data_IF_537049810904
#
_entry.id   IF_537049810904
#
_cell.length_a   1.000
_cell.length_b   1.000
_cell.length_c   1.000
_cell.angle_alpha   90.00
_cell.angle_beta   90.00
_cell.angle_gamma   90.00
#
_symmetry.space_group_name_H-M   'P 1'
#
loop_
_entity.id
_entity.type
_entity.pdbx_description
1 polymer ?
#
# COMPACT_ATOMS: atom_id res chain seq x y z
N UNK A 1 -20.54 15.05 10.67
CA UNK A 1 -19.01 15.41 10.38
C UNK A 1 -19.55 14.14 8.89
N UNK A 2 -19.05 14.49 7.74
CA UNK A 2 -19.35 13.00 7.02
C UNK A 2 -17.98 12.74 7.14
N UNK A 3 -17.89 11.30 7.50
CA UNK A 3 -16.81 10.28 7.52
C UNK A 3 -15.90 10.46 6.10
N UNK A 4 -14.99 10.92 6.09
CA UNK A 4 -14.47 11.01 4.85
C UNK A 4 -13.95 9.80 4.46
N UNK A 5 -14.24 9.36 3.47
CA UNK A 5 -13.51 8.14 2.45
C UNK A 5 -12.26 8.22 2.29
N UNK A 6 -11.47 7.37 3.37
CA UNK A 6 -10.21 6.98 2.71
C UNK A 6 -9.36 5.57 3.49
N UNK A 7 -8.62 5.20 2.84
CA UNK A 7 -7.37 4.45 3.87
C UNK A 7 -6.01 4.49 3.77
N UNK A 8 -5.77 3.92 5.04
CA UNK A 8 -4.02 3.89 5.11
C UNK A 8 -3.72 2.62 4.90
N UNK A 9 -2.49 2.50 3.97
CA UNK A 9 -1.85 1.41 3.99
C UNK A 9 -0.24 1.30 4.92
N UNK A 10 -0.04 0.21 5.37
CA UNK A 10 1.22 0.48 5.89
C UNK A 10 1.81 -1.59 5.67
N UNK A 11 3.00 -0.46 5.00
CA UNK A 11 3.88 -2.21 4.32
C UNK A 11 5.08 -2.53 4.98
N UNK A 12 5.00 -3.57 5.65
CA UNK A 12 6.16 -3.87 6.72
C UNK A 12 6.88 -5.09 6.16
N UNK A 13 8.33 -4.69 5.63
CA UNK A 13 9.35 -5.94 5.17
C UNK A 13 9.54 -7.18 6.30
N UNK A 14 8.81 -8.14 6.52
CA UNK A 14 9.52 -9.19 7.94
C UNK A 14 10.04 -10.16 7.63
N UNK A 15 11.25 -10.10 6.01
CA UNK A 15 12.12 -10.81 5.37
C UNK A 15 13.05 -10.54 7.02
N UNK A 16 13.57 -11.89 6.99
CA UNK A 16 14.29 -12.05 8.44
C UNK A 16 15.80 -11.65 7.95
N UNK A 17 16.64 -10.54 8.30
CA UNK A 17 18.15 -10.61 8.19
C UNK A 17 18.66 -11.63 8.92
N UNK A 18 19.40 -12.41 7.93
CA UNK A 18 19.99 -13.50 8.31
C UNK A 18 21.29 -13.27 8.93
N UNK A 19 21.91 -13.80 9.96
CA UNK A 19 23.30 -13.80 11.42
C UNK A 19 24.36 -14.40 10.59
N UNK A 20 24.22 -14.43 9.48
CA UNK A 20 25.60 -15.05 9.09
C UNK A 20 26.37 -14.70 7.61
N UNK A 21 27.67 -14.63 7.23
CA UNK A 21 28.22 -14.00 6.19
C UNK A 21 28.09 -14.62 4.88
N UNK A 22 27.30 -15.76 4.31
CA UNK A 22 27.11 -16.66 3.54
C UNK A 22 25.39 -16.27 2.98
N UNK A 23 25.08 -15.57 3.55
CA UNK A 23 23.04 -15.43 3.47
C UNK A 23 22.82 -14.73 2.16
N UNK A 24 22.23 -15.30 1.40
CA UNK A 24 21.36 -14.90 -0.28
C UNK A 24 21.11 -13.13 0.57
N UNK A 25 21.31 -12.64 -0.85
CA UNK A 25 21.22 -11.42 -0.54
C UNK A 25 19.42 -10.91 0.33
N UNK A 26 19.40 -10.03 0.87
CA UNK A 26 18.74 -9.74 1.88
C UNK A 26 17.05 -9.64 0.70
N UNK A 27 15.81 -9.92 0.74
CA UNK A 27 14.71 -8.90 -0.36
C UNK A 27 14.14 -7.43 0.33
N UNK A 28 14.51 -6.55 -0.47
CA UNK A 28 14.38 -5.16 0.01
C UNK A 28 12.70 -4.99 -0.85
N UNK A 29 11.90 -4.33 -0.77
CA UNK A 29 10.69 -4.14 -1.52
C UNK A 29 10.70 -2.59 -1.90
N UNK A 30 10.26 -2.46 -3.02
CA UNK A 30 9.52 -1.37 -3.42
C UNK A 30 8.36 -0.54 -3.94
N UNK A 31 7.70 0.26 -3.94
CA UNK A 31 6.37 0.57 -4.37
C UNK A 31 6.48 1.23 -5.85
N UNK A 32 5.28 0.64 -6.28
CA UNK A 32 5.14 1.44 -7.37
C UNK A 32 3.55 1.77 -7.97
N UNK A 33 3.35 3.01 -8.60
CA UNK A 33 1.99 3.67 -8.73
C UNK A 33 1.91 3.66 -10.16
N UNK A 34 1.75 2.41 -10.92
CA UNK A 34 1.35 2.43 -12.28
C UNK A 34 0.64 3.19 -12.68
N UNK A 35 -0.52 3.78 -12.17
CA UNK A 35 -1.29 4.99 -12.55
C UNK A 35 -1.02 5.71 -11.87
N UNK A 36 -1.27 7.55 -12.66
CA UNK A 36 -0.98 8.46 -11.89
C UNK A 36 -2.75 8.99 -12.56
N UNK A 37 -3.05 10.51 -12.07
CA UNK A 37 -4.53 10.77 -12.29
C UNK A 37 -5.94 9.90 -11.96
N UNK A 38 -5.59 8.89 -10.95
CA UNK A 38 -7.07 8.12 -10.25
C UNK A 38 -7.62 9.34 -9.34
N UNK A 39 -8.98 9.07 -8.91
CA UNK A 39 -9.53 9.85 -7.89
C UNK A 39 -8.95 9.88 -6.52
N UNK A 40 -8.80 11.23 -6.15
CA UNK A 40 -8.29 11.33 -5.09
C UNK A 40 -7.11 11.35 -5.10
N UNK A 41 -6.22 12.10 -3.72
CA UNK A 41 -4.94 11.83 -3.69
C UNK A 41 -4.26 11.50 -2.47
N UNK A 42 -2.74 10.71 -2.31
CA UNK A 42 -1.97 10.73 -1.55
C UNK A 42 -1.66 11.43 -0.10
N UNK A 43 -1.47 11.00 0.91
CA UNK A 43 -1.14 11.63 2.18
C UNK A 43 -0.39 11.03 3.28
N UNK A 44 0.38 12.01 3.89
CA UNK A 44 0.91 11.18 5.34
C UNK A 44 -0.04 10.78 6.03
N UNK A 45 0.34 9.77 6.60
CA UNK A 45 -0.91 8.61 7.26
C UNK A 45 -1.00 9.24 8.92
N UNK A 46 0.13 10.32 9.21
CA UNK A 46 0.33 10.47 10.82
C UNK A 46 -0.20 11.87 11.03
N UNK A 47 -0.92 12.50 10.04
CA UNK A 47 -1.65 13.74 9.98
C UNK A 47 -3.49 13.61 9.18
N UNK A 48 -4.29 12.77 10.29
CA UNK A 48 -5.26 12.76 9.51
C UNK A 48 -6.05 14.13 9.48
N UNK A 49 -5.28 15.08 10.67
CA UNK A 49 -6.18 16.64 10.18
C UNK A 49 -6.19 17.36 9.01
N UNK A 50 -4.72 17.56 8.65
CA UNK A 50 -4.85 18.23 7.35
C UNK A 50 -4.04 17.44 6.11
N UNK A 51 -3.87 16.22 6.51
CA UNK A 51 -3.80 15.11 5.42
C UNK A 51 -2.73 15.68 4.21
N UNK A 52 -1.79 16.20 5.04
CA UNK A 52 -0.62 16.73 3.68
C UNK A 52 -0.16 15.72 2.13
N UNK A 53 -0.79 16.63 1.35
CA UNK A 53 -0.69 15.50 0.06
C UNK A 53 0.90 14.90 -0.25
N UNK A 54 1.26 13.57 -0.27
CA UNK A 54 2.86 13.33 -0.79
C UNK A 54 2.75 12.60 -1.93
N UNK A 55 3.56 13.10 -2.92
CA UNK A 55 4.32 12.62 -4.32
C UNK A 55 4.01 10.88 -4.36
N UNK A 56 3.54 10.51 -5.66
CA UNK A 56 3.10 9.34 -5.65
C UNK A 56 5.11 9.10 -6.05
N UNK A 57 5.46 9.54 -6.75
CA UNK A 57 6.80 9.65 -6.96
C UNK A 57 8.33 9.82 -6.08
N UNK A 58 7.40 10.49 -5.10
CA UNK A 58 8.40 10.91 -3.42
C UNK A 58 8.15 8.95 -2.73
N UNK A 59 7.57 8.11 -2.90
CA UNK A 59 7.11 6.73 -2.17
C UNK A 59 7.72 6.21 -3.04
N UNK A 60 7.76 6.05 -4.56
CA UNK A 60 8.36 5.09 -5.29
C UNK A 60 9.91 5.20 -5.35
N UNK A 61 10.55 6.20 -4.71
CA UNK A 61 12.08 6.09 -4.46
C UNK A 61 12.37 5.27 -3.25
N UNK A 62 11.48 4.83 -2.30
CA UNK A 62 11.49 4.83 -1.06
C UNK A 62 11.78 2.83 -0.98
N UNK A 63 12.73 2.75 -0.52
CA UNK A 63 12.93 0.93 -0.26
C UNK A 63 12.45 0.89 1.40
N UNK A 64 11.98 -0.36 1.22
CA UNK A 64 11.37 -1.25 2.46
C UNK A 64 12.50 -2.52 2.77
N UNK A 65 13.60 -1.68 3.60
CA UNK A 65 14.71 -2.61 4.07
C UNK A 65 14.22 -3.61 4.73
N UNK A 66 14.52 -5.05 5.07
CA UNK A 66 14.40 -5.80 6.20
C UNK A 66 13.96 -5.10 7.54
N UNK A 67 13.07 -5.63 8.07
CA UNK A 67 12.57 -4.76 9.70
C UNK A 67 12.04 -3.85 9.13
N UNK A 68 12.00 -2.78 7.84
CA UNK A 68 11.41 -1.43 7.64
C UNK A 68 10.49 -1.70 7.31
N UNK A 69 9.37 -0.41 7.02
CA UNK A 69 8.33 -0.09 6.79
C UNK A 69 7.81 1.19 6.19
N UNK A 70 6.99 1.44 5.11
CA UNK A 70 6.45 2.10 4.25
C UNK A 70 5.17 2.51 4.50
N UNK A 71 4.54 3.77 4.71
CA UNK A 71 3.10 4.39 5.54
C UNK A 71 2.79 5.09 4.37
N UNK A 72 1.39 5.43 3.87
CA UNK A 72 0.60 6.06 3.30
C UNK A 72 -0.71 6.35 3.66
N UNK A 73 -1.22 7.48 3.61
CA UNK A 73 -2.92 7.37 3.13
C UNK A 73 -3.26 7.49 1.48
N UNK A 74 -4.61 7.18 1.53
CA UNK A 74 -4.93 7.68 0.23
C UNK A 74 -6.93 8.06 0.47
N UNK A 75 -6.99 9.03 0.35
CA UNK A 75 -8.62 9.64 0.43
C UNK A 75 -8.93 10.42 -0.58
N UNK A 76 -10.07 10.85 -0.81
CA UNK A 76 -10.83 11.83 -1.75
C UNK A 76 -11.58 12.76 -1.13
N UNK A 77 -12.19 13.47 -2.56
CA UNK A 77 -13.16 14.62 -1.67
C UNK A 77 -14.38 14.48 -2.17
N UNK A 78 -15.70 14.49 -1.76
CA UNK A 78 -16.98 14.08 -2.05
C UNK A 78 -17.40 15.40 -3.25
N UNK A 79 -17.39 16.23 -3.27
CA UNK A 79 -17.54 17.25 -4.50
C UNK A 79 -16.90 16.71 -5.77
N UNK A 80 -15.63 16.18 -5.71
CA UNK A 80 -14.95 16.43 -6.74
C UNK A 80 -14.60 14.81 -7.48
N UNK A 81 -14.72 13.89 -6.91
CA UNK A 81 -15.05 12.18 -7.05
C UNK A 81 -15.82 11.52 -6.42
N UNK A 82 -16.47 10.62 -7.40
CA UNK A 82 -17.39 9.74 -6.53
C UNK A 82 -16.79 8.28 -5.59
N UNK A 83 -15.18 8.24 -6.07
CA UNK A 83 -14.60 7.00 -5.21
C UNK A 83 -13.48 7.65 -4.85
N UNK A 84 -12.49 6.75 -3.97
CA UNK A 84 -11.03 7.00 -3.69
C UNK A 84 -10.37 5.85 -4.37
N UNK A 85 -9.62 5.36 -5.37
CA UNK A 85 -9.23 4.16 -6.32
C UNK A 85 -7.66 4.11 -6.42
N UNK A 86 -7.23 3.12 -6.57
CA UNK A 86 -6.03 2.85 -6.67
C UNK A 86 -5.12 1.70 -6.71
N UNK A 87 -4.17 1.66 -7.30
CA UNK A 87 -3.59 0.39 -8.00
C UNK A 87 -1.87 0.57 -6.99
N UNK A 88 -1.44 -0.21 -6.16
CA UNK A 88 -0.27 -0.38 -5.53
C UNK A 88 0.74 -1.51 -6.25
N UNK A 89 2.22 -1.20 -7.01
CA UNK A 89 2.44 -2.52 -7.20
C UNK A 89 3.57 -2.69 -6.13
N UNK A 90 3.50 -4.00 -5.99
CA UNK A 90 5.03 -4.50 -5.13
C UNK A 90 5.97 -5.19 -5.62
N UNK A 91 7.24 -4.78 -5.70
CA UNK A 91 8.39 -4.92 -6.38
C UNK A 91 9.70 -5.28 -5.27
N UNK A 92 9.97 -6.41 -5.63
CA UNK A 92 11.30 -7.17 -5.29
C UNK A 92 12.22 -6.88 -5.68
N UNK A 93 13.33 -6.11 -5.32
CA UNK A 93 14.50 -6.11 -6.69
C UNK A 93 14.05 -5.25 -7.83
N UNK A 94 14.23 -6.31 -9.15
CA UNK A 94 13.65 -5.54 -9.95
C UNK A 94 12.64 -6.77 -10.66
N UNK A 95 11.91 -7.54 -10.08
CA UNK A 95 10.95 -8.22 -10.01
C UNK A 95 9.42 -7.63 -9.95
N UNK A 96 8.25 -7.68 -10.32
CA UNK A 96 7.09 -7.50 -10.13
C UNK A 96 6.46 -8.59 -9.63
N UNK A 97 6.15 -8.25 -8.28
CA UNK A 97 4.94 -9.03 -7.53
C UNK A 97 3.83 -8.18 -7.72
N UNK A 98 3.38 -9.11 -5.97
CA UNK A 98 1.71 -8.70 -6.19
C UNK A 98 1.06 -7.17 -6.14
N UNK A 99 -0.01 -7.39 -6.67
CA UNK A 99 -0.37 -6.12 -6.89
C UNK A 99 -1.33 -5.82 -6.30
N UNK A 100 -1.58 -4.65 -5.65
CA UNK A 100 -3.17 -4.49 -4.57
C UNK A 100 -4.22 -3.06 -5.33
N UNK A 101 -5.16 -3.46 -6.22
CA UNK A 101 -6.12 -2.85 -6.86
C UNK A 101 -7.32 -2.61 -5.86
N UNK A 102 -7.58 -1.49 -5.42
CA UNK A 102 -8.32 -0.56 -4.71
C UNK A 102 -9.56 0.50 -5.25
N UNK A 103 -11.12 0.09 -4.53
CA UNK A 103 -12.21 0.95 -4.79
C UNK A 103 -12.92 1.81 -3.70
N UNK A 104 -13.02 2.42 -3.37
CA UNK A 104 -13.46 3.15 -2.31
C UNK A 104 -14.42 4.14 -2.91
N UNK A 105 -15.74 3.84 -3.31
CA UNK A 105 -16.84 4.56 -3.13
C UNK A 105 -17.49 5.13 -1.81
N UNK A 106 -18.11 6.37 -2.11
CA UNK A 106 -18.63 7.16 -1.55
C UNK A 106 -19.56 6.47 -0.62
N UNK A 107 -20.46 5.92 -2.22
CA UNK A 107 -21.99 5.03 -1.67
C UNK A 107 -21.52 3.66 -2.39
N UNK A 108 -21.56 2.77 -1.50
CA UNK A 108 -21.40 1.51 -2.14
C UNK A 108 -20.30 0.60 -1.29
N UNK A 109 -20.15 -0.35 -1.42
CA UNK A 109 -19.15 -1.56 -0.77
C UNK A 109 -17.83 -1.16 -1.35
N UNK A 110 -16.68 -1.30 -0.29
CA UNK A 110 -15.80 -1.36 -1.25
C UNK A 110 -14.79 -2.39 -1.36
N UNK A 111 -14.18 -2.21 -2.58
CA UNK A 111 -13.37 -3.25 -2.95
C UNK A 111 -11.61 -3.21 -2.97
N UNK A 112 -11.12 -4.52 -2.39
CA UNK A 112 -10.21 -4.71 -2.24
C UNK A 112 -9.43 -6.24 -2.61
N UNK A 113 -8.01 -5.76 -4.08
CA UNK A 113 -7.88 -7.14 -4.33
C UNK A 113 -6.34 -7.36 -4.63
N UNK A 114 -5.89 -8.34 -4.52
CA UNK A 114 -4.32 -8.53 -4.31
C UNK A 114 -4.64 -9.29 -5.48
N UNK A 115 -3.04 -9.41 -5.97
CA UNK A 115 -3.20 -9.74 -7.56
C UNK A 115 -1.56 -10.30 -8.10
N UNK A 116 -1.14 -10.77 -9.40
CA UNK A 116 0.12 -10.61 -9.34
C UNK A 116 0.78 -10.91 -8.79
N UNK A 117 0.93 -12.70 -7.52
CA UNK A 117 1.70 -13.04 -6.79
C UNK A 117 3.00 -13.11 -7.06
N UNK A 118 3.52 -13.14 -6.17
CA UNK A 118 5.35 -12.69 -6.06
C UNK A 118 5.79 -14.49 -6.31
N UNK A 119 6.41 -14.95 -7.10
CA UNK A 119 6.56 -16.46 -7.02
C UNK A 119 7.81 -16.48 -5.76
N UNK A 120 8.68 -15.90 -5.48
CA UNK A 120 9.76 -16.16 -4.28
C UNK A 120 9.31 -15.10 -3.12
N UNK A 121 8.20 -14.73 -2.58
CA UNK A 121 7.76 -14.51 -1.64
C UNK A 121 6.53 -13.97 -1.39
N UNK A 122 5.74 -14.04 -0.58
CA UNK A 122 3.83 -13.68 -0.43
C UNK A 122 3.57 -12.27 0.52
N UNK A 123 2.61 -11.85 0.47
CA UNK A 123 1.70 -10.44 0.94
C UNK A 123 1.00 -11.41 2.19
N UNK A 124 0.88 -11.35 3.29
CA UNK A 124 -0.58 -11.41 4.08
C UNK A 124 -1.16 -10.08 4.22
N UNK A 125 -2.32 -10.39 3.78
CA UNK A 125 -3.43 -9.35 3.25
C UNK A 125 -3.96 -9.38 4.86
N UNK A 126 -4.31 -7.91 5.86
CA UNK A 126 -4.43 -7.35 6.41
C UNK A 126 -6.47 -7.56 5.94
N UNK A 127 -7.40 -7.82 7.57
CA UNK A 127 -8.92 -8.52 7.80
C UNK A 127 -8.99 -6.18 7.17
N UNK A 128 -10.32 -6.29 6.41
CA UNK A 128 -10.82 -4.97 5.95
C UNK A 128 -11.93 -4.39 5.92
N UNK A 129 -12.58 -3.90 6.22
CA UNK A 129 -14.43 -3.52 6.43
C UNK A 129 -14.77 -3.08 5.21
N UNK A 130 -15.82 -4.02 4.52
CA UNK A 130 -16.68 -3.34 2.99
C UNK A 130 -17.68 -2.46 3.17
N UNK A 131 -17.77 -1.42 4.16
CA UNK A 131 -18.51 -0.73 3.93
C UNK A 131 -17.93 0.89 4.67
N UNK A 132 -17.77 1.66 4.53
CA UNK A 132 -17.37 3.02 5.46
C UNK A 132 -15.98 2.80 4.66
N UNK A 133 -15.13 4.17 5.38
CA UNK A 133 -13.57 4.03 5.19
C UNK A 133 -13.10 2.79 5.65
N UNK A 134 -12.20 2.19 4.64
CA UNK A 134 -11.54 0.96 4.89
C UNK A 134 -10.56 0.76 6.50
N UNK A 135 -10.45 2.19 6.69
CA UNK A 135 -9.46 2.20 7.60
C UNK A 135 -7.98 1.99 7.67
N UNK A 136 -7.39 1.20 8.44
CA UNK A 136 -6.11 0.90 8.28
C UNK A 136 -5.27 -0.60 8.12
N UNK A 137 -4.69 -0.72 6.63
CA UNK A 137 -4.76 -1.56 6.16
C UNK A 137 -3.11 -2.05 6.40
N UNK A 138 -2.66 -2.98 7.12
CA UNK A 138 -1.24 -3.33 7.10
C UNK A 138 -0.86 -4.79 6.37
N UNK A 139 -0.20 -4.50 5.72
CA UNK A 139 0.20 -5.79 4.16
C UNK A 139 1.96 -6.26 5.29
N UNK A 140 2.24 -7.67 4.94
CA UNK A 140 3.29 -7.86 5.84
C UNK A 140 4.07 -8.78 4.23
N UNK A 141 4.92 -8.06 4.31
CA UNK A 141 6.04 -9.17 3.51
C UNK A 141 6.79 -9.60 3.51
N UNK A 142 6.85 -10.81 3.03
CA UNK A 142 8.05 -12.11 2.95
C UNK A 142 8.17 -12.90 2.25
N UNK A 143 9.91 -13.04 2.13
CA UNK A 143 10.23 -13.98 1.25
C UNK A 143 9.72 -15.69 1.70
N UNK A 144 9.33 -16.48 0.82
CA UNK A 144 9.17 -17.49 0.63
C UNK A 144 10.36 -18.22 1.21
N UNK A 145 10.50 -19.61 2.40
CA UNK A 145 11.57 -19.99 2.43
C UNK A 145 11.66 -21.16 1.30
#
# INVERSE_FOLDING_TARGET
MASDQYVRFTFVNESRTPFTPDAKPQSTFQLRFPHTGWPGYLFQPDNLMDRPEISHDELAKQTIEPGGRISFGHTTDRGLFSEAKGVVEIWSEWRKGNKIEYSLPWDGDNELKVTDKGEDWEIEEPGWGRRGGIGDLVFLLRKKE
#
